data_IF_595895548169
#
_entry.id   IF_595895548169
#
_cell.length_a   1.000
_cell.length_b   1.000
_cell.length_c   1.000
_cell.angle_alpha   90.00
_cell.angle_beta   90.00
_cell.angle_gamma   90.00
#
_symmetry.space_group_name_H-M   'P 1'
#
loop_
_entity.id
_entity.type
_entity.pdbx_description
1 polymer ?
#
# COMPACT_ATOMS: atom_id res chain seq x y z
N UNK A 1 -7.65 2.61 24.86
CA UNK A 1 -6.65 2.86 23.97
C UNK A 1 -7.06 3.76 22.82
N UNK A 2 -6.31 4.52 22.25
CA UNK A 2 -6.36 5.22 21.19
C UNK A 2 -5.79 4.60 20.08
N UNK A 3 -4.85 4.58 20.29
CA UNK A 3 -4.09 3.96 19.41
C UNK A 3 -3.49 2.00 18.97
N UNK A 4 -3.40 1.62 17.87
CA UNK A 4 -3.11 -0.19 18.19
C UNK A 4 -2.44 0.28 16.91
N UNK A 5 -1.02 -0.24 17.25
CA UNK A 5 0.05 -0.08 16.12
C UNK A 5 0.58 -2.09 15.67
N UNK A 6 -0.17 -2.26 14.62
CA UNK A 6 -0.11 -3.55 14.54
C UNK A 6 0.97 -4.09 13.10
N UNK A 7 1.63 -5.64 13.60
CA UNK A 7 2.78 -5.42 13.09
C UNK A 7 2.78 -6.83 12.61
N UNK A 8 2.49 -7.19 11.17
CA UNK A 8 1.92 -8.73 10.39
C UNK A 8 3.85 -9.12 10.55
N UNK A 9 4.09 -10.28 10.88
CA UNK A 9 5.31 -10.53 11.08
C UNK A 9 5.58 -12.54 10.65
N UNK A 10 6.17 -12.19 9.50
CA UNK A 10 6.59 -14.19 8.74
C UNK A 10 7.82 -14.33 8.37
N UNK A 11 8.70 -14.73 9.67
CA UNK A 11 10.07 -15.27 9.08
C UNK A 11 10.84 -13.92 8.68
N UNK A 12 11.11 -12.99 9.72
CA UNK A 12 11.77 -11.56 9.47
C UNK A 12 12.72 -11.97 11.15
N UNK A 13 12.97 -12.44 11.46
CA UNK A 13 14.49 -12.91 12.61
C UNK A 13 15.30 -12.09 12.91
N UNK A 14 15.90 -11.41 11.47
CA UNK A 14 17.06 -10.56 11.20
C UNK A 14 16.29 -8.89 11.61
N UNK A 15 15.04 -8.19 11.47
CA UNK A 15 14.23 -7.72 11.60
C UNK A 15 13.87 -6.70 12.81
N UNK A 16 13.08 -8.19 13.19
CA UNK A 16 11.70 -7.87 14.01
C UNK A 16 12.05 -7.05 15.21
N UNK A 17 13.10 -7.53 15.85
CA UNK A 17 13.83 -6.56 16.70
C UNK A 17 13.82 -5.54 16.84
N UNK A 18 14.48 -4.98 15.65
CA UNK A 18 14.60 -3.65 15.73
C UNK A 18 13.01 -3.15 15.87
N UNK A 19 12.15 -3.31 14.76
CA UNK A 19 10.87 -2.63 14.17
C UNK A 19 10.30 -2.87 15.66
N UNK A 20 10.08 -3.71 16.00
CA UNK A 20 9.10 -3.35 17.63
C UNK A 20 9.86 -2.57 18.47
N UNK A 21 10.94 -2.82 18.68
CA UNK A 21 11.97 -1.53 19.33
C UNK A 21 11.36 -0.13 19.11
N UNK A 22 11.32 0.33 17.75
CA UNK A 22 10.74 1.25 17.41
C UNK A 22 9.55 1.46 17.69
N UNK A 23 8.46 1.11 17.43
CA UNK A 23 7.22 0.76 17.45
C UNK A 23 7.03 0.87 19.55
N UNK A 24 7.64 0.55 20.00
CA UNK A 24 7.33 0.65 21.49
C UNK A 24 8.37 1.96 22.50
N UNK A 25 9.11 2.59 21.38
CA UNK A 25 9.77 4.00 22.20
C UNK A 25 8.83 4.76 21.88
N UNK A 26 7.82 4.92 21.21
CA UNK A 26 7.26 5.99 20.71
C UNK A 26 6.80 7.57 22.50
N UNK A 27 6.57 8.25 21.74
CA UNK A 27 6.40 9.45 22.98
C UNK A 27 5.02 9.96 22.75
N UNK A 28 4.19 8.33 22.99
CA UNK A 28 2.81 8.78 23.24
C UNK A 28 2.64 7.62 24.16
N UNK A 29 1.54 7.51 24.91
CA UNK A 29 0.90 7.11 26.03
C UNK A 29 0.51 5.65 25.98
N UNK A 30 -0.87 6.22 25.12
CA UNK A 30 -2.27 5.84 24.96
C UNK A 30 -2.57 5.27 23.77
N UNK A 31 -1.04 4.31 23.54
CA UNK A 31 -1.22 3.11 22.81
C UNK A 31 -0.75 1.94 22.76
N UNK A 32 -1.41 0.86 22.01
CA UNK A 32 -0.51 -0.56 21.97
C UNK A 32 0.28 -0.93 20.52
N UNK A 33 1.08 -2.04 20.94
CA UNK A 33 1.36 -2.51 19.50
C UNK A 33 1.34 -4.01 19.84
N UNK A 34 0.73 -4.69 18.74
CA UNK A 34 0.02 -6.11 18.49
C UNK A 34 1.28 -6.59 17.27
N UNK A 35 2.00 -7.60 17.40
CA UNK A 35 2.83 -8.46 17.09
C UNK A 35 2.31 -9.57 16.40
N UNK A 36 1.62 -9.62 15.43
CA UNK A 36 0.96 -10.68 14.17
C UNK A 36 1.72 -12.03 13.62
N UNK A 37 2.41 -12.97 14.36
CA UNK A 37 3.20 -14.27 13.80
C UNK A 37 2.55 -14.93 12.87
N UNK A 38 2.55 -14.79 11.85
CA UNK A 38 1.51 -15.69 10.65
C UNK A 38 2.39 -17.11 10.27
N UNK A 39 2.72 -18.06 11.29
CA UNK A 39 3.49 -19.29 11.49
C UNK A 39 4.48 -18.61 11.08
N UNK A 40 6.20 -18.08 11.73
CA UNK A 40 6.55 -18.17 11.27
C UNK A 40 7.83 -19.63 11.30
N UNK A 41 8.70 -19.97 10.85
CA UNK A 41 9.83 -21.25 10.82
C UNK A 41 10.71 -20.83 11.42
N UNK A 42 11.03 -19.34 11.34
CA UNK A 42 12.38 -18.80 11.86
C UNK A 42 12.39 -18.39 13.41
N UNK A 43 13.11 -17.94 13.86
CA UNK A 43 13.20 -17.21 15.33
C UNK A 43 12.23 -15.96 15.41
N UNK A 44 11.49 -15.64 14.29
CA UNK A 44 10.82 -14.42 14.61
C UNK A 44 9.82 -14.32 16.18
N UNK A 45 8.79 -15.38 15.61
CA UNK A 45 7.97 -15.84 16.97
C UNK A 45 8.46 -15.75 18.65
N UNK A 46 9.70 -16.26 18.87
CA UNK A 46 9.75 -16.29 19.94
C UNK A 46 11.05 -14.93 20.55
N UNK A 47 11.43 -14.32 18.71
CA UNK A 47 11.52 -12.61 19.40
C UNK A 47 10.49 -11.72 19.90
N UNK A 48 9.65 -12.32 19.43
CA UNK A 48 8.22 -11.41 19.47
C UNK A 48 7.76 -11.79 21.19
N UNK A 49 8.04 -12.90 21.54
CA UNK A 49 7.43 -13.55 22.89
C UNK A 49 8.55 -13.11 24.04
N UNK A 50 10.15 -13.07 23.53
CA UNK A 50 10.75 -12.09 24.39
C UNK A 50 10.76 -11.08 24.90
N UNK A 51 10.34 -9.88 24.06
CA UNK A 51 9.97 -9.03 24.25
C UNK A 51 9.08 -8.63 24.45
N UNK A 52 7.61 -9.13 24.42
CA UNK A 52 6.26 -8.73 24.91
C UNK A 52 6.59 -9.28 26.54
N UNK A 53 7.38 -10.36 26.89
CA UNK A 53 7.72 -10.33 28.46
C UNK A 53 8.19 -9.25 29.17
N UNK A 54 8.79 -8.35 28.79
CA UNK A 54 9.57 -7.57 29.11
C UNK A 54 8.66 -6.39 29.11
N UNK A 55 7.83 -6.22 28.20
CA UNK A 55 6.95 -4.93 28.04
C UNK A 55 5.63 -5.10 27.88
N UNK A 56 4.55 -4.49 28.59
CA UNK A 56 3.20 -4.50 28.97
C UNK A 56 2.94 -3.98 27.86
N UNK A 57 2.93 -3.03 26.89
CA UNK A 57 2.17 -2.60 26.32
C UNK A 57 2.35 -3.43 24.24
N UNK A 58 3.49 -4.58 24.28
CA UNK A 58 3.62 -5.70 23.51
C UNK A 58 2.43 -7.13 23.53
N UNK A 59 1.43 -6.97 22.69
CA UNK A 59 1.02 -7.93 22.70
C UNK A 59 1.35 -9.30 21.40
N UNK A 60 1.26 -10.58 21.57
CA UNK A 60 1.94 -11.52 20.46
C UNK A 60 0.96 -12.23 20.29
N UNK A 61 0.14 -12.14 19.03
CA UNK A 61 -0.75 -13.79 18.54
C UNK A 61 -0.13 -14.17 17.43
N UNK A 62 0.36 -15.56 17.94
CA UNK A 62 0.29 -16.36 16.89
C UNK A 62 -1.15 -17.28 15.76
N UNK A 63 -0.53 -17.54 15.04
CA UNK A 63 -1.78 -18.20 13.91
C UNK A 63 -0.81 -18.98 12.75
N UNK A 64 -1.66 -19.98 11.97
CA UNK A 64 -1.49 -20.37 11.08
C UNK A 64 -1.15 -19.31 10.00
N UNK A 65 -0.59 -19.47 9.10
CA UNK A 65 -0.07 -18.92 7.88
C UNK A 65 -0.94 -18.52 6.86
N UNK A 66 -1.52 -17.38 6.82
CA UNK A 66 -2.71 -16.87 6.21
C UNK A 66 -2.76 -16.06 4.95
N UNK A 67 -0.81 -15.57 4.93
CA UNK A 67 -0.43 -13.94 4.48
C UNK A 67 -0.51 -12.97 5.49
N UNK A 68 -0.16 -11.66 4.68
CA UNK A 68 0.27 -10.39 5.10
C UNK A 68 -1.69 -9.47 5.44
N UNK A 69 -2.32 -9.58 4.67
CA UNK A 69 -3.92 -9.61 4.58
C UNK A 69 -4.16 -9.76 6.12
N UNK A 70 -4.28 -11.31 6.40
CA UNK A 70 -4.98 -12.26 7.08
C UNK A 70 -4.32 -11.73 8.35
N UNK A 71 -3.03 -11.70 8.66
CA UNK A 71 -2.16 -11.40 9.74
C UNK A 71 -2.62 -9.99 9.77
N UNK A 72 -2.58 -9.06 8.84
CA UNK A 72 -3.17 -7.30 9.55
C UNK A 72 -4.56 -7.56 10.02
N UNK A 73 -5.53 -8.40 8.88
CA UNK A 73 -6.81 -8.54 9.66
C UNK A 73 -7.19 -9.27 10.90
N UNK A 74 -6.60 -10.07 11.88
CA UNK A 74 -6.15 -10.64 13.15
C UNK A 74 -5.84 -9.58 14.20
N UNK A 75 -4.57 -8.74 13.35
CA UNK A 75 -4.23 -7.83 14.18
C UNK A 75 -5.53 -6.93 14.78
N UNK A 76 -6.09 -6.18 13.44
CA UNK A 76 -7.07 -5.17 13.19
C UNK A 76 -8.34 -5.81 14.75
N UNK A 77 -8.67 -7.13 14.43
CA UNK A 77 -10.01 -7.69 15.18
C UNK A 77 -9.55 -7.90 16.77
N UNK A 78 -8.47 -7.96 16.83
CA UNK A 78 -7.84 -8.22 18.11
C UNK A 78 -7.05 -6.66 18.73
N UNK A 79 -7.30 -5.56 18.27
CA UNK A 79 -6.78 -4.27 18.35
C UNK A 79 -8.00 -3.77 19.76
N UNK A 80 -7.79 -2.71 20.65
CA UNK A 80 -8.14 -2.10 21.68
C UNK A 80 -8.68 -0.62 21.12
N UNK A 81 -7.24 -0.25 20.03
CA UNK A 81 -7.36 1.14 19.85
C UNK A 81 -8.35 1.43 18.61
N UNK A 82 -8.97 2.95 19.14
CA UNK A 82 -9.84 3.67 18.14
C UNK A 82 -9.15 3.60 16.66
N UNK A 83 -7.96 4.11 16.83
CA UNK A 83 -7.09 3.93 15.58
C UNK A 83 -6.23 2.97 15.39
N UNK A 84 -5.90 2.68 14.10
CA UNK A 84 -4.29 1.53 13.75
C UNK A 84 -3.41 1.93 12.87
N UNK A 85 -2.33 1.93 13.33
CA UNK A 85 -1.50 2.31 12.31
C UNK A 85 -0.46 1.08 12.13
N UNK A 86 -0.07 0.70 11.04
CA UNK A 86 0.14 -0.80 10.22
C UNK A 86 1.75 -0.36 10.28
N UNK A 87 2.44 -1.45 10.93
CA UNK A 87 3.95 -0.96 10.63
C UNK A 87 4.31 -2.71 9.96
N UNK A 88 5.18 -2.73 8.88
CA UNK A 88 5.76 -4.16 8.40
C UNK A 88 6.64 -3.97 9.16
N UNK A 89 7.07 -5.40 9.69
CA UNK A 89 8.22 -5.97 10.14
C UNK A 89 9.56 -5.95 9.99
N UNK A 90 9.99 -5.49 8.81
CA UNK A 90 11.14 -5.49 8.34
C UNK A 90 11.73 -3.53 8.58
N UNK A 91 10.30 -2.83 8.57
CA UNK A 91 10.49 -1.76 8.89
C UNK A 91 10.75 -0.68 9.98
N UNK A 92 10.12 0.30 10.23
CA UNK A 92 10.60 1.44 11.35
C UNK A 92 9.34 2.23 11.32
N UNK A 93 8.69 3.19 12.68
CA UNK A 93 8.36 4.09 12.57
C UNK A 93 9.10 4.83 13.40
N UNK A 94 8.79 6.18 12.63
CA UNK A 94 10.06 7.23 13.29
C UNK A 94 9.75 7.57 14.31
N UNK A 95 10.74 8.23 15.67
CA UNK A 95 10.64 9.26 16.49
C UNK A 95 9.18 9.69 16.15
N UNK A 96 8.24 10.04 17.28
CA UNK A 96 6.92 11.13 17.40
C UNK A 96 6.32 10.84 16.37
N UNK A 97 5.76 9.79 15.25
CA UNK A 97 4.88 8.81 14.77
C UNK A 97 3.37 9.30 14.69
N UNK A 98 3.24 8.36 16.12
CA UNK A 98 1.73 8.57 17.28
C UNK A 98 1.37 9.80 17.15
N UNK A 99 2.27 10.45 17.51
CA UNK A 99 1.73 11.98 18.64
C UNK A 99 1.65 12.43 17.05
N UNK A 100 2.46 12.70 16.03
CA UNK A 100 2.02 13.95 15.23
C UNK A 100 0.55 13.46 14.13
N UNK A 101 0.72 11.64 14.60
CA UNK A 101 -0.96 11.80 13.42
C UNK A 101 -1.59 11.41 14.52
N UNK A 102 -1.60 11.24 15.15
CA UNK A 102 -3.26 11.47 16.87
C UNK A 102 -3.27 13.15 16.79
N UNK A 103 -2.58 14.05 16.97
CA UNK A 103 -2.63 15.19 16.80
C UNK A 103 -3.26 15.76 15.86
N UNK A 104 -3.15 15.51 14.40
CA UNK A 104 -3.69 15.79 13.27
C UNK A 104 -5.01 15.47 12.93
N UNK A 105 -4.86 13.85 13.46
CA UNK A 105 -6.51 12.98 13.36
C UNK A 105 -7.56 14.22 13.97
N UNK A 106 -7.32 14.09 15.64
CA UNK A 106 -8.07 14.58 16.87
C UNK A 106 -8.29 16.54 16.28
N UNK A 107 -7.51 17.12 15.48
CA UNK A 107 -7.43 18.35 15.45
C UNK A 107 -8.32 18.63 13.93
N UNK A 108 -8.40 17.65 13.13
CA UNK A 108 -9.15 17.69 11.66
C UNK A 108 -10.73 16.85 11.97
N UNK A 109 -11.05 16.13 12.45
CA UNK A 109 -11.93 14.93 12.92
C UNK A 109 -11.76 14.36 11.51
N UNK A 110 -10.42 14.18 11.07
CA UNK A 110 -9.96 13.24 9.94
C UNK A 110 -10.36 12.07 10.20
N UNK A 111 -10.57 11.12 9.08
CA UNK A 111 -11.02 9.73 8.81
C UNK A 111 -9.60 8.78 8.89
N UNK A 112 -8.80 10.12 7.83
CA UNK A 112 -7.08 9.13 7.77
C UNK A 112 -5.97 10.11 8.23
N UNK A 113 -5.21 10.23 8.62
CA UNK A 113 -3.92 10.94 8.63
C UNK A 113 -2.99 10.29 7.83
N UNK A 114 -2.63 10.71 6.93
CA UNK A 114 -1.00 10.93 5.95
C UNK A 114 -0.13 11.52 6.27
N UNK A 115 1.24 10.85 6.17
CA UNK A 115 2.85 11.32 6.61
C UNK A 115 3.32 11.33 5.22
N UNK A 116 4.72 11.98 5.10
CA UNK A 116 5.69 11.45 4.80
C UNK A 116 6.62 10.37 5.03
N UNK A 117 7.12 9.71 4.29
CA UNK A 117 8.01 8.16 4.36
C UNK A 117 9.20 8.77 3.94
N UNK A 118 10.31 8.22 4.95
CA UNK A 118 11.60 8.09 3.99
C UNK A 118 12.09 6.88 3.67
N UNK A 119 13.39 6.51 3.12
CA UNK A 119 13.81 4.76 3.12
C UNK A 119 15.17 4.95 3.87
N UNK A 120 15.96 3.77 4.45
CA UNK A 120 16.70 3.34 5.08
C UNK A 120 18.23 4.40 5.32
N UNK A 121 18.34 5.02 3.61
CA UNK A 121 19.42 6.31 3.33
C UNK A 121 18.62 7.45 3.81
N UNK A 122 17.81 7.65 4.37
CA UNK A 122 17.03 8.77 4.84
C UNK A 122 16.69 9.87 3.43
N UNK A 123 16.25 8.81 2.38
CA UNK A 123 15.64 9.43 0.77
C UNK A 123 14.20 9.90 1.41
N UNK A 124 13.68 11.00 1.16
CA UNK A 124 12.21 11.62 1.73
C UNK A 124 11.20 11.19 0.48
N UNK A 125 10.26 10.55 0.48
CA UNK A 125 9.16 10.25 -0.31
C UNK A 125 8.17 11.19 0.56
N UNK A 126 7.67 12.60 -0.14
CA UNK A 126 6.49 13.54 0.35
C UNK A 126 5.96 13.97 -1.11
N UNK A 127 4.67 13.45 -1.32
CA UNK A 127 2.90 13.86 -1.52
C UNK A 127 3.27 15.03 -2.24
N UNK A 128 3.65 16.13 -0.98
CA UNK A 128 3.59 17.86 -1.16
C UNK A 128 2.33 18.03 -0.77
N UNK A 129 1.44 17.17 -0.39
CA UNK A 129 0.43 18.05 -0.07
C UNK A 129 0.29 18.17 1.49
N UNK A 130 -0.45 19.56 1.97
CA UNK A 130 -0.23 19.33 3.32
C UNK A 130 -1.70 19.80 3.78
N UNK A 131 -2.74 19.83 4.98
CA UNK A 131 -4.07 19.98 4.79
C UNK A 131 -5.15 18.86 4.63
N UNK A 132 -6.01 19.27 4.44
CA UNK A 132 -7.16 18.48 3.69
C UNK A 132 -7.04 18.19 2.45
N UNK A 133 -7.06 16.73 1.92
CA UNK A 133 -6.90 16.45 0.50
C UNK A 133 -8.71 15.46 0.25
N UNK A 134 -9.24 15.69 -0.55
CA UNK A 134 -10.34 14.77 -1.38
C UNK A 134 -9.37 13.19 -1.39
N UNK A 135 -9.96 12.00 -1.05
CA UNK A 135 -9.53 10.60 -0.94
C UNK A 135 -9.19 10.35 -2.70
N UNK A 136 -10.33 10.65 -3.66
CA UNK A 136 -9.86 10.72 -5.09
C UNK A 136 -9.01 11.00 -5.43
N UNK A 137 -7.97 12.08 -4.90
CA UNK A 137 -6.86 12.41 -5.59
C UNK A 137 -5.50 11.55 -5.23
N UNK A 138 -5.72 10.35 -3.98
CA UNK A 138 -4.94 9.84 -3.67
C UNK A 138 -5.02 8.69 -4.47
N UNK A 139 -6.46 8.16 -4.59
CA UNK A 139 -6.70 6.98 -5.57
C UNK A 139 -6.27 7.04 -7.24
N UNK A 140 -6.11 8.70 -7.52
CA UNK A 140 -5.74 8.85 -8.75
C UNK A 140 -4.25 8.61 -9.14
N UNK A 141 -3.26 8.75 -7.72
CA UNK A 141 -2.19 8.72 -7.78
C UNK A 141 -1.89 7.14 -7.80
N UNK A 142 -2.65 6.34 -6.95
CA UNK A 142 -2.31 5.27 -7.38
C UNK A 142 -2.90 4.63 -8.61
N UNK A 143 -3.71 4.95 -9.16
CA UNK A 143 -3.95 4.58 -10.65
C UNK A 143 -3.26 5.02 -11.94
N UNK A 144 -2.77 6.37 -11.50
CA UNK A 144 -1.35 6.25 -12.53
C UNK A 144 -0.08 6.15 -12.12
N UNK A 145 -0.07 5.36 -11.16
CA UNK A 145 1.50 5.00 -10.32
C UNK A 145 2.45 5.64 -9.95
N UNK A 146 1.75 6.75 -9.60
CA UNK A 146 2.93 7.90 -9.14
C UNK A 146 3.95 7.31 -7.75
N UNK A 147 2.81 6.77 -7.01
CA UNK A 147 3.16 6.02 -5.60
C UNK A 147 3.81 7.32 -4.84
N UNK A 148 3.09 8.38 -4.66
CA UNK A 148 3.53 9.32 -3.70
C UNK A 148 3.02 9.46 -2.09
N UNK A 149 2.11 8.95 -2.05
CA UNK A 149 1.71 8.20 -0.76
C UNK A 149 1.98 7.02 -0.23
N UNK A 150 1.78 6.46 0.69
CA UNK A 150 2.24 4.88 1.39
C UNK A 150 0.91 4.59 1.13
N UNK A 151 1.15 2.92 0.86
CA UNK A 151 0.06 2.75 0.37
C UNK A 151 -1.02 1.76 1.50
N UNK A 152 -0.46 1.72 2.83
CA UNK A 152 -1.05 0.94 3.90
C UNK A 152 0.03 1.22 4.82
N UNK A 153 1.29 1.13 5.47
CA UNK A 153 1.92 1.79 6.48
C UNK A 153 2.27 3.24 6.91
N UNK A 154 2.66 3.21 8.20
CA UNK A 154 2.98 4.55 8.48
C UNK A 154 1.75 5.64 8.58
N UNK A 155 0.70 5.06 8.12
CA UNK A 155 -0.75 6.69 7.95
C UNK A 155 -1.90 5.92 9.60
N UNK A 156 -2.64 6.96 10.02
CA UNK A 156 -3.15 6.93 10.86
C UNK A 156 -4.57 6.59 10.35
N UNK A 157 -5.57 5.27 10.65
CA UNK A 157 -6.78 4.91 10.44
C UNK A 157 -7.50 4.59 11.42
N UNK A 158 -9.16 5.13 11.04
CA UNK A 158 -9.97 4.45 11.69
C UNK A 158 -10.52 3.13 11.82
N UNK A 159 -9.75 2.49 13.15
CA UNK A 159 -10.67 0.88 13.61
C UNK A 159 -11.91 0.33 12.48
N UNK A 160 -12.64 1.30 12.85
CA UNK A 160 -14.57 0.77 12.42
C UNK A 160 -14.33 1.06 10.77
N UNK A 161 -13.57 1.82 10.79
CA UNK A 161 -14.17 1.54 8.70
C UNK A 161 -12.55 0.63 8.22
N UNK A 162 -12.19 0.36 8.92
CA UNK A 162 -11.32 -1.10 8.48
C UNK A 162 -12.18 -2.23 8.39
N UNK A 163 -12.56 -2.39 9.55
CA UNK A 163 -13.46 -3.94 9.89
C UNK A 163 -14.57 -3.81 9.16
N UNK A 164 -14.92 -3.00 8.77
CA UNK A 164 -16.46 -2.90 7.09
C UNK A 164 -15.52 -3.59 5.84
N UNK A 165 -15.14 -4.26 5.47
CA UNK A 165 -14.73 -4.94 4.52
C UNK A 165 -13.12 -4.78 4.18
N UNK A 166 -12.62 -3.90 4.51
CA UNK A 166 -11.68 -3.35 3.84
C UNK A 166 -10.18 -4.55 3.60
N UNK A 167 -10.36 -5.26 4.74
CA UNK A 167 -9.33 -6.40 4.40
C UNK A 167 -9.41 -7.93 4.04
N UNK A 168 -10.93 -7.59 3.59
CA UNK A 168 -10.92 -8.65 2.79
C UNK A 168 -10.62 -9.00 1.52
N UNK A 169 -9.84 -9.29 1.73
CA UNK A 169 -8.91 -9.60 0.13
C UNK A 169 -8.18 -10.90 0.37
N UNK A 170 -8.42 -11.57 -0.57
CA UNK A 170 -7.97 -13.23 -1.18
C UNK A 170 -6.70 -12.63 -0.85
N UNK A 171 -5.52 -14.51 -0.37
CA UNK A 171 -4.24 -14.73 -0.64
C UNK A 171 -3.74 -14.51 -1.68
N UNK A 172 -4.63 -15.36 -2.75
CA UNK A 172 -4.50 -14.73 -4.08
C UNK A 172 -3.83 -13.81 -4.59
N UNK A 173 -3.97 -12.55 -4.03
CA UNK A 173 -3.69 -10.91 -4.32
C UNK A 173 -2.13 -10.96 -3.55
N UNK A 174 -0.75 -11.29 -3.88
CA UNK A 174 0.38 -10.82 -3.44
C UNK A 174 1.02 -10.00 -3.08
N UNK A 175 0.50 -9.05 -4.42
CA UNK A 175 0.94 -7.77 -4.83
C UNK A 175 -0.33 -6.41 -5.03
N UNK A 176 0.03 -5.83 -4.73
CA UNK A 176 -0.42 -4.25 -4.27
C UNK A 176 -2.53 -4.49 -3.49
N UNK A 177 -1.81 -6.04 -2.63
CA UNK A 177 -3.33 -6.03 -1.57
C UNK A 177 -3.33 -4.65 -0.57
N UNK A 178 -2.24 -4.27 -0.97
CA UNK A 178 -1.48 -2.79 0.38
C UNK A 178 -3.06 -1.38 -0.43
N UNK A 179 -2.31 -1.57 -2.22
CA UNK A 179 -3.10 -0.52 -2.69
C UNK A 179 -4.65 -1.06 -2.91
N UNK A 180 -4.57 -2.18 -2.83
CA UNK A 180 -6.54 -2.70 -2.89
C UNK A 180 -7.17 -2.06 -2.03
N UNK A 181 -6.35 -2.86 -0.70
CA UNK A 181 -6.97 -2.36 1.03
C UNK A 181 -7.14 -0.69 1.10
N UNK A 182 -6.16 0.01 0.58
CA UNK A 182 -6.32 1.77 0.69
C UNK A 182 -7.44 2.25 -0.02
N UNK A 183 -7.27 1.55 -1.39
CA UNK A 183 -8.26 1.84 -2.33
C UNK A 183 -10.03 1.89 -1.88
N UNK A 184 -9.87 0.71 -1.03
CA UNK A 184 -11.46 0.06 -0.48
C UNK A 184 -11.80 1.36 1.04
N UNK A 185 -10.92 1.34 1.95
CA UNK A 185 -10.92 2.20 2.51
C UNK A 185 -11.29 3.86 2.30
N UNK A 186 -10.31 4.20 1.24
CA UNK A 186 -10.58 5.76 0.84
C UNK A 186 -11.88 6.19 0.37
N UNK A 187 -12.56 4.96 -0.50
CA UNK A 187 -13.97 4.85 -0.87
C UNK A 187 -15.10 5.03 0.55
N UNK A 188 -14.88 4.99 1.15
CA UNK A 188 -15.63 5.08 2.52
C UNK A 188 -15.98 6.22 3.30
N UNK A 189 -14.44 6.89 3.41
CA UNK A 189 -14.31 8.10 3.87
C UNK A 189 -14.49 9.52 3.43
N UNK A 190 -14.42 10.22 3.95
CA UNK A 190 -14.26 11.27 3.15
C UNK A 190 -13.51 13.06 3.38
N UNK A 191 -12.86 12.38 4.82
CA UNK A 191 -11.68 13.88 5.39
C UNK A 191 -10.31 12.79 5.45
N UNK A 192 -9.55 13.10 4.31
CA UNK A 192 -7.98 12.42 5.04
C UNK A 192 -7.43 14.06 4.85
N UNK A 193 -6.17 14.13 5.98
CA UNK A 193 -5.33 14.95 6.22
C UNK A 193 -3.90 14.92 6.18
N UNK A 194 -3.29 15.63 5.56
CA UNK A 194 -1.97 15.41 5.16
C UNK A 194 -0.85 15.96 5.88
N UNK A 195 -0.18 15.58 6.55
CA UNK A 195 1.10 16.26 7.50
C UNK A 195 2.30 16.33 6.78
N UNK A 196 3.10 17.09 7.39
CA UNK A 196 4.75 17.65 6.87
C UNK A 196 5.86 16.55 7.59
N UNK A 197 5.43 15.96 8.67
CA UNK A 197 6.48 15.44 9.27
C UNK A 197 6.37 13.71 9.22
N UNK A 198 7.78 13.46 8.67
CA UNK A 198 8.01 12.09 8.44
C UNK A 198 7.64 11.17 9.43
N UNK A 199 6.58 9.63 9.15
CA UNK A 199 6.03 9.04 10.26
C UNK A 199 6.66 7.50 9.96
N UNK A 200 7.50 7.14 9.09
CA UNK A 200 7.86 5.84 8.85
C UNK A 200 9.34 5.94 7.92
N UNK A 201 9.90 4.21 8.00
CA UNK A 201 10.80 4.27 7.61
C UNK A 201 10.67 3.30 6.67
N UNK A 202 10.92 3.30 5.49
CA UNK A 202 10.48 2.00 4.39
C UNK A 202 12.17 1.50 4.40
N UNK A 203 12.42 -0.25 4.44
CA UNK A 203 13.43 -0.69 3.76
C UNK A 203 13.32 -1.35 2.61
N UNK A 204 14.37 -0.87 1.68
CA UNK A 204 13.85 -1.58 0.04
C UNK A 204 14.74 -2.79 0.37
N UNK A 205 14.23 -3.09 -0.79
CA UNK A 205 15.09 -4.43 -1.22
C UNK A 205 14.90 -6.01 -0.72
N UNK A 206 13.83 -6.35 0.22
CA UNK A 206 14.03 -7.20 1.29
C UNK A 206 12.95 -7.90 0.63
N UNK A 207 12.17 -7.98 -0.02
CA UNK A 207 10.95 -8.67 -0.61
C UNK A 207 11.39 -8.84 -1.60
N UNK A 208 11.00 -9.61 -2.67
CA UNK A 208 11.47 -10.59 -4.00
C UNK A 208 9.67 -10.99 -4.36
N UNK A 209 9.24 -10.46 -5.29
CA UNK A 209 7.95 -10.79 -6.09
C UNK A 209 7.76 -11.79 -6.80
N UNK A 210 6.68 -12.97 -7.31
CA UNK A 210 6.88 -13.60 -8.40
C UNK A 210 6.61 -12.78 -9.24
N UNK A 211 6.59 -12.75 -10.94
CA UNK A 211 5.89 -12.51 -11.82
C UNK A 211 5.13 -12.70 -11.97
N UNK A 212 4.34 -11.53 -12.55
CA UNK A 212 3.05 -11.17 -12.51
C UNK A 212 2.48 -11.87 -14.37
N UNK A 213 1.73 -12.55 -14.10
CA UNK A 213 0.89 -12.53 -15.30
C UNK A 213 -0.74 -12.01 -15.29
N UNK A 214 -0.98 -12.57 -16.85
CA UNK A 214 -2.26 -11.91 -17.39
C UNK A 214 -3.90 -12.20 -16.29
N UNK A 215 -3.35 -13.53 -16.17
CA UNK A 215 -4.88 -13.81 -14.98
C UNK A 215 -4.64 -13.46 -13.77
N UNK A 216 -3.67 -13.31 -13.39
CA UNK A 216 -3.40 -12.59 -12.14
C UNK A 216 -3.80 -11.06 -12.30
N UNK A 217 -3.32 -10.30 -13.25
CA UNK A 217 -3.55 -9.18 -13.58
C UNK A 217 -5.15 -8.59 -13.67
N UNK A 218 -5.56 -9.42 -14.63
CA UNK A 218 -7.52 -9.34 -14.71
C UNK A 218 -8.02 -9.89 -13.38
N UNK A 219 -7.60 -10.27 -12.90
CA UNK A 219 -8.88 -10.41 -11.27
C UNK A 219 -8.25 -9.23 -10.53
N UNK A 220 -7.10 -8.59 -10.21
CA UNK A 220 -6.67 -7.62 -9.85
C UNK A 220 -7.20 -6.23 -10.26
N UNK A 221 -7.31 -6.46 -11.46
CA UNK A 221 -8.19 -5.57 -12.16
C UNK A 221 -9.73 -5.30 -11.89
N UNK A 222 -10.31 -6.53 -11.81
CA UNK A 222 -11.59 -6.65 -12.10
C UNK A 222 -12.26 -6.53 -9.64
N UNK A 223 -11.13 -6.70 -8.91
CA UNK A 223 -11.46 -6.29 -7.87
C UNK A 223 -11.22 -4.64 -7.76
N UNK A 224 -10.09 -4.30 -8.35
CA UNK A 224 -10.14 -2.82 -8.31
C UNK A 224 -11.40 -1.63 -8.82
N UNK A 225 -11.80 -2.45 -9.70
CA UNK A 225 -12.90 -1.97 -10.54
C UNK A 225 -14.11 -2.26 -9.01
N UNK A 226 -14.29 -3.27 -8.91
CA UNK A 226 -15.48 -3.27 -7.61
C UNK A 226 -15.34 -2.24 -6.63
N UNK A 227 -13.92 -2.44 -6.47
CA UNK A 227 -13.38 -1.29 -5.25
C UNK A 227 -14.05 0.12 -5.19
N UNK A 228 -13.88 0.65 -6.61
CA UNK A 228 -13.71 2.03 -7.40
C UNK A 228 -14.85 2.52 -7.51
N UNK A 229 -16.17 1.63 -7.37
CA UNK A 229 -17.68 1.81 -8.04
C UNK A 229 -18.08 3.09 -7.18
N UNK A 230 -17.65 3.06 -5.80
CA UNK A 230 -18.30 4.53 -5.16
C UNK A 230 -18.04 6.07 -5.70
N UNK A 231 -16.85 5.70 -6.44
CA UNK A 231 -16.24 7.31 -6.68
C UNK A 231 -15.66 6.64 -9.14
N UNK A 232 -16.48 5.77 -9.07
CA UNK A 232 -16.49 5.54 -10.53
C UNK A 232 -16.30 6.65 -11.71
N UNK A 233 -17.25 7.48 -11.72
CA UNK A 233 -17.16 8.40 -12.56
C UNK A 233 -16.28 9.58 -12.22
N UNK A 234 -15.12 9.75 -11.30
CA UNK A 234 -14.59 10.35 -10.51
C UNK A 234 -12.92 9.75 -11.45
N UNK A 235 -12.92 8.60 -11.46
CA UNK A 235 -11.79 8.01 -11.48
C UNK A 235 -11.32 6.51 -12.30
N UNK A 236 -12.63 6.45 -13.16
CA UNK A 236 -12.26 5.81 -14.83
C UNK A 236 -11.47 6.01 -16.00
N UNK A 237 -11.31 7.87 -15.89
CA UNK A 237 -10.20 8.09 -17.15
C UNK A 237 -8.95 7.90 -16.52
N UNK A 238 -8.14 7.49 -15.28
CA UNK A 238 -7.23 7.39 -14.50
C UNK A 238 -7.01 5.85 -14.42
N UNK A 239 -8.09 5.41 -14.20
CA UNK A 239 -7.95 3.55 -14.13
C UNK A 239 -7.49 3.17 -15.61
N UNK A 240 -8.25 3.86 -16.63
CA UNK A 240 -7.87 3.75 -18.06
C UNK A 240 -6.49 3.99 -18.05
N UNK A 241 -5.65 4.77 -17.43
CA UNK A 241 -4.41 5.01 -18.03
C UNK A 241 -3.67 3.99 -17.19
N UNK A 242 -4.08 3.62 -15.71
CA UNK A 242 -3.49 2.41 -15.07
C UNK A 242 -3.43 1.31 -15.92
N UNK A 243 -4.68 0.64 -16.51
CA UNK A 243 -4.88 -0.79 -17.67
C UNK A 243 -3.49 -0.23 -18.74
N UNK A 244 -3.63 0.46 -19.35
CA UNK A 244 -2.65 0.97 -20.16
C UNK A 244 -1.03 1.08 -20.16
N UNK A 245 -0.71 1.25 -18.88
CA UNK A 245 0.45 0.97 -18.50
C UNK A 245 1.13 -0.77 -18.41
N UNK A 246 -0.25 -0.83 -17.70
CA UNK A 246 -0.16 -2.74 -17.52
C UNK A 246 0.20 -3.34 -19.28
N UNK A 247 -0.54 -2.96 -20.19
CA UNK A 247 -0.32 -3.00 -21.49
C UNK A 247 1.12 -3.08 -21.88
N UNK A 248 1.17 -1.96 -21.62
CA UNK A 248 2.85 -1.68 -21.94
C UNK A 248 4.08 -2.53 -21.40
N UNK A 249 4.19 -2.44 -19.86
CA UNK A 249 4.58 -3.44 -19.09
C UNK A 249 4.53 -4.90 -19.88
N UNK A 250 3.53 -5.63 -20.17
CA UNK A 250 3.32 -6.68 -20.85
C UNK A 250 4.24 -6.24 -22.32
N UNK A 251 3.87 -5.57 -22.58
CA UNK A 251 4.64 -5.48 -23.80
C UNK A 251 6.19 -5.37 -23.70
N UNK A 252 6.70 -4.48 -23.06
CA UNK A 252 7.76 -4.82 -22.65
C UNK A 252 8.87 -5.88 -22.21
N UNK A 253 7.50 -6.25 -21.32
CA UNK A 253 8.32 -7.90 -21.14
C UNK A 253 8.19 -9.42 -22.00
N UNK A 254 7.40 -8.99 -23.37
CA UNK A 254 7.00 -9.77 -24.54
C UNK A 254 6.24 -10.72 -24.17
N UNK A 255 5.07 -10.41 -23.42
CA UNK A 255 4.42 -10.85 -23.45
C UNK A 255 2.94 -10.67 -24.33
N UNK A 256 2.97 -10.89 -25.26
CA UNK A 256 2.32 -10.46 -26.65
C UNK A 256 1.04 -10.68 -26.91
N UNK A 257 0.24 -12.22 -25.62
CA UNK A 257 -0.60 -12.49 -26.04
C UNK A 257 -1.99 -11.76 -25.09
N UNK A 258 -1.35 -10.69 -24.24
CA UNK A 258 -1.79 -9.18 -23.60
C UNK A 258 -3.09 -8.67 -24.30
N UNK A 259 -2.34 -8.55 -25.94
CA UNK A 259 -2.55 -7.91 -26.87
C UNK A 259 -4.64 -7.69 -26.61
N UNK A 260 -4.98 -9.12 -27.27
CA UNK A 260 -6.61 -9.31 -27.30
C UNK A 260 -7.45 -8.66 -26.28
N UNK A 261 -6.89 -8.94 -25.24
CA UNK A 261 -7.50 -8.83 -23.96
C UNK A 261 -7.67 -7.07 -23.75
N UNK A 262 -6.44 -6.49 -23.66
CA UNK A 262 -6.51 -4.96 -22.78
C UNK A 262 -6.86 -4.26 -24.41
N UNK A 263 -6.60 -5.07 -25.89
CA UNK A 263 -6.90 -4.26 -26.88
C UNK A 263 -8.39 -3.82 -27.25
N UNK A 264 -9.33 -4.87 -26.80
CA UNK A 264 -10.80 -5.00 -26.70
C UNK A 264 -11.18 -4.17 -25.91
N UNK A 265 -10.35 -4.27 -24.44
CA UNK A 265 -11.15 -3.47 -23.46
C UNK A 265 -10.73 -1.64 -23.28
N UNK A 266 -9.72 -1.33 -23.70
CA UNK A 266 -9.25 0.12 -24.05
C UNK A 266 -9.26 0.53 -25.33
N UNK A 267 -9.88 -0.30 -26.45
CA UNK A 267 -10.83 0.47 -27.81
C UNK A 267 -11.61 1.57 -27.69
N UNK A 268 -11.51 2.66 -27.85
CA UNK A 268 -12.67 3.31 -28.04
C UNK A 268 -12.63 4.02 -26.64
N UNK A 269 -12.11 3.89 -25.51
CA UNK A 269 -12.21 4.56 -23.93
C UNK A 269 -10.86 5.43 -23.93
N UNK A 270 -9.79 5.44 -24.67
CA UNK A 270 -8.31 6.32 -24.99
C UNK A 270 -9.18 7.73 -24.87
N UNK A 271 -8.79 8.66 -23.38
CA UNK A 271 -9.39 9.69 -23.25
C UNK A 271 -8.25 10.60 -23.68
N UNK A 272 -8.67 12.42 -23.10
CA UNK A 272 -8.14 13.70 -22.92
C UNK A 272 -5.92 12.83 -22.06
N UNK A 273 -6.56 12.44 -20.93
CA UNK A 273 -5.73 12.10 -19.99
C UNK A 273 -4.59 11.77 -20.95
N UNK A 274 -4.84 10.24 -21.68
CA UNK A 274 -4.15 9.47 -22.38
C UNK A 274 -2.74 10.42 -23.06
N UNK A 275 -1.17 10.21 -22.30
CA UNK A 275 -0.46 10.82 -23.41
C UNK A 275 -0.07 10.48 -24.52
N UNK A 276 0.77 11.12 -25.47
CA UNK A 276 0.43 10.67 -27.21
C UNK A 276 1.29 9.80 -27.66
N UNK A 277 2.41 9.33 -26.45
CA UNK A 277 3.34 7.94 -26.49
C UNK A 277 2.41 6.94 -26.58
N UNK A 278 1.56 7.11 -25.25
CA UNK A 278 0.90 5.62 -25.50
C UNK A 278 -0.03 5.21 -26.41
N UNK A 279 -0.45 6.66 -26.78
CA UNK A 279 -1.42 6.29 -27.79
C UNK A 279 -1.13 5.67 -28.90
N UNK A 280 0.12 5.72 -29.24
CA UNK A 280 1.02 5.34 -30.37
C UNK A 280 1.57 4.02 -30.06
N UNK A 281 1.95 3.26 -28.64
CA UNK A 281 1.97 2.15 -28.03
C UNK A 281 0.93 1.25 -28.50
N UNK A 282 -0.38 1.59 -27.78
CA UNK A 282 -1.53 0.84 -28.19
C UNK A 282 -1.90 0.38 -29.62
N UNK A 283 -1.88 1.90 -30.59
CA UNK A 283 -1.84 2.04 -32.06
C UNK A 283 -1.46 0.34 -32.97
N UNK A 284 -0.30 0.07 -32.42
CA UNK A 284 0.76 -0.36 -33.28
C UNK A 284 0.56 -1.90 -32.72
N UNK A 285 0.68 -3.01 -33.57
CA UNK A 285 0.96 -4.04 -33.42
C UNK A 285 1.68 -4.48 -32.00
N UNK A 286 1.28 -5.56 -31.37
CA UNK A 286 2.70 -5.80 -30.27
C UNK A 286 3.71 -5.78 -29.95
N UNK A 287 3.94 -6.44 -31.33
CA UNK A 287 5.45 -6.62 -31.59
C UNK A 287 6.20 -4.97 -31.91
N UNK A 288 5.80 -4.58 -32.65
CA UNK A 288 6.12 -2.75 -33.30
C UNK A 288 5.96 -1.99 -32.06
N UNK A 289 5.09 -2.05 -31.18
CA UNK A 289 5.10 -1.38 -29.69
C UNK A 289 6.20 -1.83 -29.23
N UNK A 290 6.60 -2.50 -28.66
CA UNK A 290 7.93 -3.62 -28.26
C UNK A 290 9.11 -2.43 -28.84
N UNK A 291 9.14 -2.56 -29.93
CA UNK A 291 10.54 -1.76 -30.32
C UNK A 291 9.99 -0.59 -29.95
N UNK A 292 9.33 0.19 -30.04
CA UNK A 292 8.92 1.90 -29.72
C UNK A 292 9.06 2.14 -28.08
N UNK A 293 8.64 1.02 -27.94
CA UNK A 293 8.60 1.68 -26.14
C UNK A 293 10.36 1.47 -25.55
N UNK A 294 11.04 0.20 -25.91
CA UNK A 294 12.02 -0.07 -25.86
C UNK A 294 13.26 0.85 -26.95
N UNK A 295 13.07 1.49 -27.70
CA UNK A 295 13.49 2.62 -28.46
C UNK A 295 13.81 3.91 -27.74
N UNK A 296 12.55 4.26 -27.56
CA UNK A 296 12.08 5.69 -26.22
C UNK A 296 13.13 5.03 -24.96
N UNK A 297 13.04 4.18 -24.56
CA UNK A 297 13.51 4.25 -23.11
C UNK A 297 15.15 4.24 -23.23
N UNK A 298 15.62 3.65 -24.65
CA UNK A 298 17.07 3.14 -24.63
C UNK A 298 17.17 5.40 -25.34
N UNK A 299 16.72 5.74 -25.56
CA UNK A 299 17.41 7.46 -25.64
C UNK A 299 16.90 8.02 -24.50
N UNK A 300 16.01 8.24 -23.89
CA UNK A 300 15.77 8.63 -22.62
C UNK A 300 17.15 8.34 -21.51
N UNK A 301 17.77 7.13 -21.79
CA UNK A 301 19.03 6.81 -20.90
C UNK A 301 20.66 7.44 -21.42
N UNK A 302 19.99 8.00 -22.99
CA UNK A 302 21.45 8.65 -23.33
C UNK A 302 21.12 9.86 -22.95
N UNK A 303 20.57 10.94 -22.68
CA UNK A 303 20.55 12.28 -22.32
C UNK A 303 20.60 12.49 -20.71
#
# INVERSE_FOLDING_TARGET
>A
MKISVVIPVYNKEAYVRQCLTKALSQDYDDYEVIAVDDGSRDSSGAICDEMASENPRLRVIHKENGGVTAARRTGVEEAHGQYIMFCDSDDALMPHALRHTIEAMEANDADEVIAPYQNQHGVLTDSGYRGQIAPTEIIKDFLTLRNSFPPIWGILLRRDIILDGCLDISREIYLGEDILFHIRYLTKISKVFCIGQSSYVYSEGITSYPRINLDYESRYDQLMHSALQPVWPEVEPYFILRQLKVYEKFIDTKQFDVYEKYYHTLKGRLNTLTPFADRLVFALPPRLAYYLVHGYKWWLQRK
#
